data_IF_428418954450
#
_entry.id   IF_428418954450
#
_cell.length_a   1.000
_cell.length_b   1.000
_cell.length_c   1.000
_cell.angle_alpha   90.00
_cell.angle_beta   90.00
_cell.angle_gamma   90.00
#
_symmetry.space_group_name_H-M   'P 1'
#
loop_
_entity.id
_entity.type
_entity.pdbx_description
1 polymer ?
#
# COMPACT_ATOMS: atom_id res chain seq x y z
N UNK A 1 17.78 26.06 -1.94
CA UNK A 1 16.71 25.72 -1.82
C UNK A 1 16.18 25.80 -0.35
N UNK A 2 15.27 26.44 -0.29
CA UNK A 2 15.07 27.31 1.28
C UNK A 2 14.59 26.20 2.22
N UNK A 3 14.67 25.82 3.51
CA UNK A 3 13.90 25.11 4.72
C UNK A 3 12.59 25.13 4.25
N UNK A 4 11.96 26.10 4.04
CA UNK A 4 10.34 26.60 3.55
C UNK A 4 9.97 25.78 2.47
N UNK A 5 10.65 25.93 1.22
CA UNK A 5 10.63 25.03 0.20
C UNK A 5 9.93 23.21 0.62
N UNK A 6 11.05 22.80 1.24
CA UNK A 6 11.01 22.12 1.63
C UNK A 6 9.96 21.07 2.31
N UNK A 7 9.40 22.30 3.77
CA UNK A 7 7.97 21.67 4.36
C UNK A 7 7.03 22.22 3.48
N UNK A 8 6.90 22.45 2.17
CA UNK A 8 5.77 22.70 1.64
C UNK A 8 5.79 21.58 0.85
N UNK A 9 6.67 20.96 0.12
CA UNK A 9 6.68 19.75 -0.96
C UNK A 9 6.37 18.51 0.06
N UNK A 10 7.22 18.66 1.21
CA UNK A 10 6.83 17.31 2.08
C UNK A 10 5.41 17.42 2.45
N UNK A 11 4.38 18.09 2.97
CA UNK A 11 2.98 18.28 3.08
C UNK A 11 2.29 17.95 2.03
N UNK A 12 2.98 18.54 0.55
CA UNK A 12 1.87 17.78 -0.62
C UNK A 12 2.36 16.87 -0.94
N UNK A 13 3.57 16.64 -0.83
CA UNK A 13 3.76 14.93 -1.48
C UNK A 13 3.18 13.83 0.08
N UNK A 14 3.00 14.27 1.52
CA UNK A 14 1.88 13.46 2.53
C UNK A 14 0.54 13.29 1.80
N UNK A 15 -0.02 14.73 1.76
CA UNK A 15 -1.30 14.74 1.49
C UNK A 15 -1.60 13.82 -0.16
N UNK A 16 -0.41 13.68 -1.21
CA UNK A 16 -1.23 13.13 -2.15
C UNK A 16 -0.90 11.79 -1.98
N UNK A 17 0.11 11.18 -1.34
CA UNK A 17 0.05 9.73 -1.01
C UNK A 17 -1.10 9.50 -0.48
N UNK A 18 -1.47 9.85 0.74
CA UNK A 18 -2.70 9.88 1.33
C UNK A 18 -3.64 9.23 0.68
N UNK A 19 -3.90 10.15 -0.83
CA UNK A 19 -5.03 10.22 -1.56
C UNK A 19 -4.96 8.99 -2.61
N UNK A 20 -4.19 9.03 -3.00
CA UNK A 20 -3.48 7.46 -3.47
C UNK A 20 -3.54 6.42 -3.02
N UNK A 21 -3.68 6.40 -1.66
CA UNK A 21 -3.95 5.34 -0.67
C UNK A 21 -5.39 4.39 -0.84
N UNK A 22 -5.86 6.04 -0.33
CA UNK A 22 -7.63 5.66 -0.23
C UNK A 22 -8.62 5.33 -1.47
N UNK A 23 -7.66 5.99 -2.71
CA UNK A 23 -7.72 5.29 -3.94
C UNK A 23 -7.72 3.83 -4.16
N UNK A 24 -6.25 3.73 -3.83
CA UNK A 24 -5.69 2.33 -3.78
C UNK A 24 -6.51 1.19 -3.22
N UNK A 25 -7.18 1.66 -1.97
CA UNK A 25 -7.98 0.58 -1.00
C UNK A 25 -9.26 0.48 -1.64
N UNK A 26 -9.96 1.95 -2.32
CA UNK A 26 -10.62 1.72 -2.91
C UNK A 26 -11.35 0.46 -4.27
N UNK A 27 -9.42 0.91 -4.83
CA UNK A 27 -9.86 -0.09 -5.90
C UNK A 27 -9.21 -1.75 -5.46
N UNK A 28 -8.87 -1.92 -4.46
CA UNK A 28 -8.93 -3.31 -4.31
C UNK A 28 -10.19 -3.67 -4.01
N UNK A 29 -11.23 -3.16 -3.00
CA UNK A 29 -12.41 -3.32 -2.65
C UNK A 29 -12.96 -3.61 -3.82
N UNK A 30 -13.70 -2.97 -4.87
CA UNK A 30 -13.56 -2.62 -6.10
C UNK A 30 -13.87 -3.63 -7.05
N UNK A 31 -12.54 -4.53 -7.16
CA UNK A 31 -11.79 -5.03 -7.87
C UNK A 31 -12.09 -6.94 -7.41
N UNK A 32 -12.25 -6.61 -5.75
CA UNK A 32 -12.77 -7.61 -5.11
C UNK A 32 -14.17 -8.90 -5.69
N UNK A 33 -14.74 -7.74 -6.55
CA UNK A 33 -16.31 -8.16 -6.69
C UNK A 33 -16.41 -8.74 -8.06
N UNK A 34 -15.00 -8.49 -8.93
CA UNK A 34 -14.99 -8.64 -10.44
C UNK A 34 -14.30 -9.81 -10.48
N UNK A 35 -13.30 -10.70 -9.14
CA UNK A 35 -12.25 -11.76 -8.98
C UNK A 35 -12.93 -12.72 -9.57
N UNK A 36 -12.00 -13.40 -10.38
CA UNK A 36 -13.09 -15.39 -10.02
C UNK A 36 -12.98 -15.78 -9.32
N UNK A 37 -13.85 -16.15 -8.63
CA UNK A 37 -13.61 -16.69 -7.34
C UNK A 37 -12.97 -18.28 -7.23
N UNK A 38 -12.18 -17.81 -7.15
CA UNK A 38 -11.00 -19.35 -6.82
C UNK A 38 -9.88 -19.07 -6.06
N UNK A 39 -8.96 -19.58 -7.19
CA UNK A 39 -7.39 -19.20 -6.66
C UNK A 39 -6.63 -17.98 -6.90
N UNK A 40 -7.13 -16.90 -7.63
CA UNK A 40 -6.69 -15.76 -7.01
C UNK A 40 -7.74 -15.07 -5.88
N UNK A 41 -9.05 -15.31 -5.69
CA UNK A 41 -9.48 -14.54 -4.48
C UNK A 41 -8.73 -14.95 -3.00
N UNK A 42 -7.89 -16.05 -2.68
CA UNK A 42 -7.42 -16.13 -1.44
C UNK A 42 -6.11 -15.83 -1.36
N UNK A 43 -5.43 -15.40 -2.36
CA UNK A 43 -4.18 -14.41 -2.47
C UNK A 43 -5.22 -13.08 -2.21
N UNK A 44 -6.28 -11.98 -2.71
CA UNK A 44 -6.98 -11.11 -2.60
C UNK A 44 -7.05 -10.50 -1.60
N UNK A 45 -7.30 -11.31 -0.60
CA UNK A 45 -7.60 -11.22 0.29
C UNK A 45 -6.58 -10.44 0.98
N UNK A 46 -5.30 -11.29 1.21
CA UNK A 46 -4.20 -10.80 1.85
C UNK A 46 -3.52 -9.69 1.46
N UNK A 47 -3.67 -9.84 -0.01
CA UNK A 47 -3.52 -7.91 -0.97
C UNK A 47 -4.16 -6.95 -0.09
N UNK A 48 -5.33 -7.18 -0.18
CA UNK A 48 -6.53 -6.64 0.88
C UNK A 48 -5.83 -5.96 2.32
N UNK A 49 -5.76 -6.82 2.99
CA UNK A 49 -5.00 -6.95 4.26
C UNK A 49 -3.88 -6.10 4.06
N UNK A 50 -2.96 -6.06 3.35
CA UNK A 50 -1.61 -5.56 3.12
C UNK A 50 -2.09 -3.63 3.03
N UNK A 51 -2.96 -3.95 1.98
CA UNK A 51 -2.72 -2.32 1.34
C UNK A 51 -3.83 -1.90 2.72
N UNK A 52 -4.41 -2.24 3.56
CA UNK A 52 -5.28 -1.54 4.92
C UNK A 52 -3.76 -1.42 5.70
N UNK A 53 -3.18 -2.04 5.74
CA UNK A 53 -1.26 -1.93 6.45
C UNK A 53 -1.27 -0.68 6.08
N UNK A 54 -0.98 -0.40 4.76
CA UNK A 54 -0.17 0.20 4.15
C UNK A 54 -0.97 2.00 4.10
N UNK A 55 -2.61 1.84 4.12
CA UNK A 55 -3.30 2.96 4.39
C UNK A 55 -3.48 3.52 5.76
N UNK A 56 -2.88 2.83 7.02
CA UNK A 56 -2.82 2.55 8.42
C UNK A 56 -1.40 3.57 8.62
N UNK A 57 -0.41 3.11 7.68
CA UNK A 57 0.85 3.14 7.54
C UNK A 57 1.35 4.52 7.49
N UNK A 58 0.38 5.42 5.85
CA UNK A 58 0.72 6.62 5.12
C UNK A 58 -0.48 7.39 6.66
N UNK A 59 -1.48 7.04 6.84
CA UNK A 59 -2.40 7.67 7.87
C UNK A 59 -1.67 7.96 9.44
N UNK A 60 -0.36 7.81 9.55
CA UNK A 60 0.18 7.76 10.69
C UNK A 60 1.19 8.69 10.41
N UNK A 61 1.65 9.00 9.09
CA UNK A 61 2.93 9.71 8.60
C UNK A 61 2.91 11.02 9.23
N UNK A 62 2.12 12.18 9.33
CA UNK A 62 1.90 13.42 9.60
C UNK A 62 2.08 13.22 11.53
N UNK A 63 1.77 12.04 12.36
CA UNK A 63 2.42 12.15 13.55
C UNK A 63 3.64 11.42 13.70
N UNK A 64 4.35 10.88 12.79
CA UNK A 64 5.86 10.33 12.96
C UNK A 64 6.91 11.36 13.78
N UNK A 65 6.65 12.99 13.46
CA UNK A 65 7.83 13.75 14.00
C UNK A 65 7.00 13.48 15.60
N UNK A 66 6.30 13.06 16.05
CA UNK A 66 6.12 12.76 17.31
C UNK A 66 6.29 11.28 18.10
N UNK A 67 7.34 10.34 17.26
CA UNK A 67 7.94 9.16 17.07
C UNK A 67 9.10 9.07 17.84
N UNK A 68 9.53 8.35 18.94
CA UNK A 68 10.68 7.96 18.75
C UNK A 68 11.38 7.49 17.71
N UNK A 69 12.46 8.06 16.83
CA UNK A 69 13.17 7.18 16.13
C UNK A 69 13.41 6.12 15.60
N UNK A 70 13.12 5.14 16.85
CA UNK A 70 13.95 3.63 17.22
C UNK A 70 12.60 3.20 16.19
N UNK A 71 11.30 3.16 17.19
CA UNK A 71 9.83 3.33 16.66
C UNK A 71 9.78 3.20 15.47
N UNK A 72 10.26 4.75 14.65
CA UNK A 72 9.96 4.63 13.24
C UNK A 72 11.01 3.91 12.65
N UNK A 73 11.87 3.61 12.37
CA UNK A 73 13.09 2.74 12.27
C UNK A 73 11.83 1.55 11.74
N UNK A 74 11.70 0.72 12.76
CA UNK A 74 11.02 -0.06 13.10
C UNK A 74 9.79 -0.43 12.50
N UNK A 75 8.78 0.78 12.99
CA UNK A 75 7.56 1.02 11.43
C UNK A 75 7.84 0.58 10.02
N UNK A 76 8.65 1.63 9.71
CA UNK A 76 9.33 1.57 8.52
C UNK A 76 10.23 0.10 7.72
N UNK A 77 10.58 -0.60 8.48
CA UNK A 77 11.21 -1.94 8.04
C UNK A 77 9.94 -3.09 7.87
N UNK A 78 9.26 -2.61 8.95
CA UNK A 78 8.00 -3.81 9.01
C UNK A 78 7.24 -3.36 7.52
N UNK A 79 6.71 -2.21 7.73
CA UNK A 79 5.97 -1.49 6.34
C UNK A 79 6.81 -2.22 5.06
N UNK A 80 8.08 -1.97 4.99
CA UNK A 80 9.13 -2.51 4.04
C UNK A 80 8.88 -4.09 3.56
N UNK A 81 8.69 -4.45 4.28
CA UNK A 81 8.85 -6.56 4.54
C UNK A 81 7.35 -6.68 3.90
N UNK A 82 6.28 -5.88 4.74
CA UNK A 82 5.11 -5.89 3.99
C UNK A 82 4.99 -5.69 2.45
N UNK A 83 5.32 -4.28 1.83
CA UNK A 83 5.98 -4.44 0.74
C UNK A 83 6.16 -4.84 0.07
N UNK A 84 7.48 -5.63 -0.04
CA UNK A 84 7.77 -6.67 -0.46
C UNK A 84 6.97 -8.01 -0.65
N UNK A 85 6.17 -8.69 0.32
CA UNK A 85 5.23 -9.48 0.62
C UNK A 85 4.06 -8.99 -0.83
N UNK A 86 3.59 -7.74 -0.56
CA UNK A 86 2.34 -7.23 -1.80
C UNK A 86 3.03 -7.18 -2.68
N UNK A 87 4.18 -7.01 -3.59
CA UNK A 87 4.94 -6.68 -4.89
C UNK A 87 5.01 -8.44 -4.86
N UNK A 88 5.13 -9.28 -4.12
CA UNK A 88 5.01 -11.08 -4.49
C UNK A 88 3.73 -11.61 -5.06
N UNK A 89 3.19 -10.92 -4.01
CA UNK A 89 1.84 -11.37 -4.36
C UNK A 89 1.08 -10.70 -5.43
N UNK A 90 1.06 -9.82 -5.66
CA UNK A 90 0.53 -8.78 -7.06
C UNK A 90 1.30 -9.55 -8.47
N UNK A 91 2.51 -9.82 -8.48
CA UNK A 91 2.94 -10.54 -9.29
C UNK A 91 2.58 -11.95 -9.58
N UNK A 92 2.31 -12.71 -8.83
CA UNK A 92 1.37 -14.04 -8.93
C UNK A 92 -0.05 -14.42 -8.97
N UNK A 93 -0.43 -12.82 -8.86
CA UNK A 93 -1.89 -12.67 -9.11
C UNK A 93 -2.06 -12.44 -10.56
N UNK A 94 -1.35 -11.28 -10.61
CA UNK A 94 -0.97 -10.93 -12.30
C UNK A 94 -0.80 -12.23 -13.34
N UNK A 95 0.55 -12.91 -13.20
CA UNK A 95 0.39 -14.14 -13.67
C UNK A 95 -0.32 -14.89 -13.85
N UNK A 96 -1.24 -15.38 -12.91
CA UNK A 96 -2.18 -16.49 -12.71
C UNK A 96 -3.65 -15.61 -13.86
N UNK A 97 -3.76 -14.42 -13.32
CA UNK A 97 -4.93 -13.86 -14.37
C UNK A 97 -4.31 -14.01 -15.75
N UNK A 98 -2.97 -13.24 -16.09
CA UNK A 98 -2.68 -13.91 -17.64
C UNK A 98 -3.10 -15.09 -18.13
N UNK A 99 -2.52 -16.14 -17.40
CA UNK A 99 -2.63 -17.34 -17.73
C UNK A 99 -3.88 -17.83 -18.06
N UNK A 100 -4.48 -17.33 -17.04
CA UNK A 100 -6.38 -17.80 -17.14
C UNK A 100 -7.40 -16.87 -18.29
N UNK A 101 -6.57 -16.09 -18.96
CA UNK A 101 -7.05 -15.42 -20.29
C UNK A 101 -6.23 -16.07 -21.75
N UNK A 102 -5.57 -16.20 -21.25
CA UNK A 102 -4.09 -17.04 -22.48
C UNK A 102 -4.98 -18.65 -22.93
N UNK A 103 -5.38 -19.34 -21.80
CA UNK A 103 -6.25 -20.28 -21.95
C UNK A 103 -7.64 -20.59 -22.56
#
# INVERSE_FOLDING_TARGET
MDFSTLGSITTILDFTAIIIMFYCLYLVFSLKANIPGGVVGKSWNLLSLLVIVFTLGYLLTPFFDQIPDDVLRLLVAVVFAAGAVYVMVTIRMVYTVIRELVE
#
